data_IF_233387678788
#
_entry.id   IF_233387678788
#
_cell.length_a   1.000
_cell.length_b   1.000
_cell.length_c   1.000
_cell.angle_alpha   90.00
_cell.angle_beta   90.00
_cell.angle_gamma   90.00
#
_symmetry.space_group_name_H-M   'P 1'
#
loop_
_entity.id
_entity.type
_entity.pdbx_description
1 polymer ?
#
# COMPACT_ATOMS: atom_id res chain seq x y z
N UNK A 1 0.93 5.01 9.69
CA UNK A 1 1.43 5.52 10.72
C UNK A 1 3.38 5.09 10.90
N UNK A 2 3.11 4.38 11.38
CA UNK A 2 4.65 3.83 11.42
C UNK A 2 5.92 3.87 10.02
N UNK A 3 4.96 3.26 9.41
CA UNK A 3 5.90 3.65 8.08
C UNK A 3 6.20 5.03 7.37
N UNK A 4 5.85 6.05 8.01
CA UNK A 4 6.13 7.39 7.45
C UNK A 4 7.20 7.66 8.76
N UNK A 5 6.91 7.39 9.98
CA UNK A 5 7.47 8.15 11.14
C UNK A 5 9.35 7.48 10.96
N UNK A 6 8.78 6.38 10.72
CA UNK A 6 10.87 6.12 10.19
C UNK A 6 11.64 6.48 9.29
N UNK A 7 10.59 6.91 8.07
CA UNK A 7 11.38 7.26 6.73
C UNK A 7 11.34 9.16 7.34
N UNK A 8 10.83 9.86 7.77
CA UNK A 8 11.48 11.09 8.36
C UNK A 8 12.21 10.79 9.35
N UNK A 9 12.36 10.16 10.40
CA UNK A 9 13.53 9.61 11.58
C UNK A 9 14.61 9.40 10.48
N UNK A 10 14.91 8.44 9.31
CA UNK A 10 15.95 8.24 8.79
C UNK A 10 16.39 9.50 7.73
N UNK A 11 15.45 10.18 6.94
CA UNK A 11 15.52 11.19 6.52
C UNK A 11 16.32 12.54 7.26
N UNK A 12 16.04 12.87 8.52
CA UNK A 12 16.24 13.60 9.19
C UNK A 12 17.85 13.09 9.79
N UNK A 13 18.39 11.68 10.18
CA UNK A 13 19.53 11.22 10.18
C UNK A 13 20.47 11.77 9.07
N UNK A 14 20.01 11.61 7.91
CA UNK A 14 20.83 11.67 6.76
C UNK A 14 21.00 12.80 6.53
N UNK A 15 20.09 14.11 6.23
CA UNK A 15 20.16 15.39 6.55
C UNK A 15 21.08 15.86 7.67
N UNK A 16 21.05 15.84 8.28
CA UNK A 16 21.94 16.25 9.45
C UNK A 16 23.21 15.15 9.25
N UNK A 17 23.65 14.48 9.18
CA UNK A 17 24.32 13.23 9.07
C UNK A 17 25.29 14.46 7.60
N UNK A 18 25.04 14.50 6.94
CA UNK A 18 25.31 15.35 5.96
C UNK A 18 25.91 16.30 6.29
N UNK A 19 25.37 17.85 6.62
CA UNK A 19 25.37 18.73 7.32
C UNK A 19 26.70 18.83 8.56
N UNK A 20 27.23 18.09 9.23
CA UNK A 20 27.36 18.39 10.51
C UNK A 20 29.04 17.57 10.24
N UNK A 21 29.57 17.05 8.95
CA UNK A 21 30.54 16.24 9.26
C UNK A 21 30.97 15.23 10.21
N UNK A 22 29.68 14.59 10.88
CA UNK A 22 29.63 13.93 12.11
C UNK A 22 29.77 12.34 11.65
N UNK A 23 30.85 12.07 11.87
CA UNK A 23 31.61 10.51 11.34
C UNK A 23 30.45 9.99 12.02
N UNK A 24 30.02 10.00 13.44
CA UNK A 24 29.21 9.12 13.84
C UNK A 24 27.73 9.04 13.91
N UNK A 25 26.89 10.32 13.49
CA UNK A 25 25.89 10.52 12.92
C UNK A 25 25.76 10.18 11.69
N UNK A 26 26.86 9.81 10.66
CA UNK A 26 26.88 9.11 9.21
C UNK A 26 26.92 7.57 9.52
N UNK A 27 27.48 7.30 10.50
CA UNK A 27 27.47 5.73 11.30
C UNK A 27 26.42 5.30 11.75
N UNK A 28 25.82 5.87 12.41
CA UNK A 28 24.12 5.27 12.46
C UNK A 28 23.33 5.33 11.55
N UNK A 29 23.50 6.45 10.56
CA UNK A 29 22.54 6.23 9.23
C UNK A 29 22.78 4.94 8.40
N UNK A 30 23.98 4.87 8.73
CA UNK A 30 24.40 3.51 7.92
C UNK A 30 24.16 2.30 8.77
N UNK A 31 24.45 2.24 9.61
CA UNK A 31 23.67 0.82 10.80
C UNK A 31 22.11 0.86 10.41
N UNK A 32 21.14 1.79 10.03
CA UNK A 32 20.43 1.87 10.24
C UNK A 32 19.74 1.38 8.84
N UNK A 33 20.25 1.64 7.70
CA UNK A 33 20.21 1.19 6.09
C UNK A 33 20.41 -0.08 6.26
N UNK A 34 21.37 -0.59 6.86
CA UNK A 34 21.67 -1.95 6.69
C UNK A 34 20.25 -3.15 7.65
N UNK A 35 20.36 -2.27 8.51
CA UNK A 35 18.97 -3.27 9.35
C UNK A 35 17.58 -2.71 8.23
N UNK A 36 17.14 -1.67 7.66
CA UNK A 36 16.56 -1.48 6.29
C UNK A 36 16.11 -2.18 5.65
N UNK A 37 17.66 -2.93 5.12
CA UNK A 37 17.83 -3.44 4.09
C UNK A 37 17.93 -5.14 4.11
N UNK A 38 18.59 -5.43 5.31
CA UNK A 38 18.32 -7.12 5.97
C UNK A 38 16.83 -7.32 6.29
N UNK A 39 15.90 -6.02 6.35
CA UNK A 39 14.46 -6.34 6.77
C UNK A 39 13.66 -6.83 5.64
N UNK A 40 14.03 -5.66 4.33
CA UNK A 40 13.65 -5.82 2.99
C UNK A 40 13.77 -7.07 2.57
N UNK A 41 15.23 -7.75 2.45
CA UNK A 41 15.39 -9.28 1.63
C UNK A 41 14.45 -10.27 2.62
N UNK A 42 14.58 -9.86 3.58
CA UNK A 42 13.56 -11.56 4.73
C UNK A 42 11.78 -10.70 4.53
N UNK A 43 11.54 -9.84 4.30
CA UNK A 43 9.89 -9.49 3.85
C UNK A 43 10.25 -9.91 2.54
N UNK A 44 10.68 -10.03 1.87
CA UNK A 44 10.90 -9.96 0.26
C UNK A 44 10.67 -11.74 0.35
N UNK A 45 11.39 -12.43 0.84
CA UNK A 45 11.70 -13.74 1.24
C UNK A 45 10.59 -14.79 1.76
N UNK A 46 10.34 -13.57 2.95
CA UNK A 46 8.90 -14.20 3.34
C UNK A 46 7.69 -13.86 2.49
N UNK A 47 7.34 -13.13 1.56
CA UNK A 47 6.75 -12.38 0.73
C UNK A 47 6.59 -13.57 -0.63
N UNK A 48 8.01 -14.03 -0.71
CA UNK A 48 7.73 -15.08 -2.03
C UNK A 48 7.12 -16.42 -1.40
N UNK A 49 7.82 -17.01 -0.20
CA UNK A 49 7.39 -18.11 0.91
C UNK A 49 5.62 -18.34 0.86
N UNK A 50 5.47 -17.30 0.88
CA UNK A 50 4.06 -17.23 1.70
C UNK A 50 2.69 -16.38 1.03
N UNK A 51 3.62 -16.44 -0.82
CA UNK A 51 2.64 -15.33 -1.46
C UNK A 51 1.41 -15.76 -1.45
N UNK A 52 0.52 -16.91 -1.45
CA UNK A 52 -1.06 -17.20 -1.43
C UNK A 52 -1.61 -16.49 -0.27
N UNK A 53 -0.97 -17.20 1.27
CA UNK A 53 -1.48 -16.41 2.45
C UNK A 53 -1.62 -14.90 2.14
N UNK A 54 -0.14 -14.09 1.77
CA UNK A 54 -0.52 -12.48 1.35
C UNK A 54 -1.45 -12.18 0.90
N UNK A 55 -1.86 -12.88 -0.93
CA UNK A 55 -2.80 -12.73 -1.50
C UNK A 55 -4.21 -12.34 -0.96
N UNK A 56 -4.27 -13.61 -0.34
CA UNK A 56 -5.71 -13.51 0.78
C UNK A 56 -5.99 -12.55 1.82
N UNK A 57 -4.48 -12.29 2.62
CA UNK A 57 -4.77 -10.65 3.31
C UNK A 57 -5.13 -9.67 2.38
N UNK A 58 -4.93 -9.52 1.10
CA UNK A 58 -4.82 -8.28 0.46
C UNK A 58 -6.35 -8.42 -0.09
N UNK A 59 -6.60 -9.64 -0.68
CA UNK A 59 -7.89 -9.87 -0.90
C UNK A 59 -9.39 -9.58 0.76
N UNK A 60 -8.96 -10.13 1.50
CA UNK A 60 -9.77 -9.43 2.77
C UNK A 60 -9.64 -8.34 2.93
N UNK A 61 -8.41 -7.15 3.12
CA UNK A 61 -8.17 -5.95 3.30
C UNK A 61 -9.18 -4.97 2.01
N UNK A 62 -9.09 -5.57 0.77
CA UNK A 62 -9.55 -5.10 -0.08
C UNK A 62 -11.06 -5.23 -0.17
N UNK A 63 -11.69 -6.38 0.54
CA UNK A 63 -13.27 -7.08 0.69
C UNK A 63 -13.62 -6.03 1.86
N UNK A 64 -12.47 -5.80 2.97
CA UNK A 64 -13.17 -4.65 4.37
C UNK A 64 -13.20 -3.46 3.93
N UNK A 65 -12.73 -2.55 2.63
CA UNK A 65 -12.37 -1.63 2.35
C UNK A 65 -13.78 -1.69 1.56
N UNK A 66 -14.07 -2.43 0.69
CA UNK A 66 -15.34 -2.27 -0.23
C UNK A 66 -16.66 -2.08 0.84
N UNK A 67 -16.74 -2.92 1.96
CA UNK A 67 -17.83 -2.99 3.06
C UNK A 67 -18.06 -1.54 3.44
N UNK A 68 -16.54 -1.23 4.03
CA UNK A 68 -16.20 -0.29 4.93
C UNK A 68 -16.99 1.14 4.45
N UNK A 69 -16.79 0.79 2.68
CA UNK A 69 -17.03 2.39 1.31
C UNK A 69 -18.87 2.56 1.48
N UNK A 70 -19.08 0.97 1.20
CA UNK A 70 -20.70 0.44 1.46
C UNK A 70 -21.47 0.84 2.12
N UNK A 71 -21.19 0.58 3.85
CA UNK A 71 -21.80 0.50 4.84
C UNK A 71 -21.36 2.17 5.48
N UNK A 72 -20.81 3.00 5.17
CA UNK A 72 -20.25 4.07 5.75
C UNK A 72 -20.97 5.53 4.72
N UNK A 73 -22.47 5.06 4.86
CA UNK A 73 -23.40 6.08 3.76
C UNK A 73 -23.46 6.96 4.71
N UNK A 74 -23.40 6.90 6.55
CA UNK A 74 -23.65 7.95 6.85
C UNK A 74 -22.74 8.33 7.84
N UNK A 75 -21.32 8.40 7.30
CA UNK A 75 -20.22 8.54 7.75
C UNK A 75 -19.39 8.89 6.50
N UNK A 76 -19.04 10.17 6.06
CA UNK A 76 -18.85 10.79 4.86
C UNK A 76 -16.96 10.81 4.78
N UNK A 77 -16.72 10.91 5.77
CA UNK A 77 -15.28 10.94 6.15
C UNK A 77 -14.66 10.04 6.01
N UNK A 78 -14.80 8.83 6.43
CA UNK A 78 -14.84 7.10 6.57
C UNK A 78 -14.72 6.67 4.98
N UNK A 79 -16.20 7.16 4.64
CA UNK A 79 -16.36 6.98 3.24
C UNK A 79 -15.28 7.50 1.97
N UNK A 80 -15.02 8.81 2.58
CA UNK A 80 -13.68 9.58 1.57
C UNK A 80 -12.61 8.56 1.28
N UNK A 81 -12.25 8.36 2.41
CA UNK A 81 -10.78 7.50 2.98
C UNK A 81 -10.64 5.76 2.15
N UNK A 82 -11.99 5.33 2.59
CA UNK A 82 -11.77 3.62 2.09
C UNK A 82 -12.36 4.31 0.30
N UNK A 83 -12.86 5.46 -0.24
CA UNK A 83 -12.95 5.49 -1.68
C UNK A 83 -11.70 5.74 -1.93
N UNK A 84 -10.86 6.91 -1.34
CA UNK A 84 -9.30 6.66 -1.87
C UNK A 84 -8.60 5.38 -1.64
N UNK A 85 -8.48 4.75 -1.26
CA UNK A 85 -7.70 3.49 -0.96
C UNK A 85 -8.33 2.69 -2.29
N UNK A 86 -9.57 2.36 -2.70
CA UNK A 86 -10.41 1.77 -3.59
C UNK A 86 -9.71 2.17 -5.18
N UNK A 87 -9.60 3.30 -5.04
CA UNK A 87 -9.53 4.24 -6.23
C UNK A 87 -8.18 4.04 -6.77
N UNK A 88 -7.18 4.14 -5.88
CA UNK A 88 -5.62 3.45 -5.98
C UNK A 88 -5.69 1.94 -6.29
N UNK A 89 -6.15 1.05 -5.34
CA UNK A 89 -6.24 0.18 -5.87
C UNK A 89 -6.99 -0.35 -7.21
N UNK A 90 -7.74 -0.22 -7.78
CA UNK A 90 -8.58 -0.37 -8.67
C UNK A 90 -7.70 0.32 -9.71
N UNK A 91 -7.04 1.18 -9.85
CA UNK A 91 -5.98 2.71 -10.78
C UNK A 91 -4.85 1.21 -10.53
N UNK A 92 -4.00 0.99 -9.49
CA UNK A 92 -2.93 0.00 -9.63
C UNK A 92 -2.97 -1.60 -9.99
N UNK A 93 -4.29 -1.95 -9.96
CA UNK A 93 -4.65 -3.15 -10.80
C UNK A 93 -5.32 -3.15 -12.03
N UNK A 94 -5.77 -2.27 -12.32
CA UNK A 94 -6.46 -1.95 -13.75
C UNK A 94 -7.74 -2.74 -13.80
N UNK A 95 -8.75 -2.68 -12.33
CA UNK A 95 -9.65 -3.34 -12.20
C UNK A 95 -10.38 -2.82 -11.47
N UNK A 96 -11.81 -3.06 -11.44
CA UNK A 96 -12.99 -2.69 -10.70
C UNK A 96 -14.22 -3.55 -10.69
N UNK A 97 -14.79 -3.98 -9.54
CA UNK A 97 -15.65 -4.86 -8.83
C UNK A 97 -17.07 -4.14 -9.27
N UNK A 98 -18.01 -5.24 -10.31
CA UNK A 98 -19.22 -5.07 -10.34
C UNK A 98 -20.72 -4.52 -9.42
N UNK A 99 -19.70 -4.62 -8.25
CA UNK A 99 -20.78 -4.05 -6.95
C UNK A 99 -20.43 -2.83 -6.74
N UNK A 100 -19.56 -1.54 -7.22
CA UNK A 100 -19.31 -0.80 -7.30
C UNK A 100 -19.17 0.18 -8.48
N UNK A 101 -18.74 -0.82 -9.54
CA UNK A 101 -18.89 -0.22 -10.86
C UNK A 101 -19.78 1.55 -11.36
N UNK A 102 -21.18 1.79 -10.63
CA UNK A 102 -22.07 2.58 -11.04
C UNK A 102 -21.73 4.13 -9.85
N UNK A 103 -20.87 3.86 -9.37
CA UNK A 103 -19.96 4.82 -8.20
C UNK A 103 -18.88 5.00 -8.52
N UNK A 104 -18.61 6.87 -8.14
CA UNK A 104 -17.29 7.29 -8.29
C UNK A 104 -15.70 6.80 -7.72
N UNK A 105 -15.99 5.52 -7.10
CA UNK A 105 -15.05 4.51 -6.59
C UNK A 105 -13.93 4.11 -7.68
N UNK A 106 -14.49 3.70 -8.68
CA UNK A 106 -13.79 3.05 -10.22
C UNK A 106 -13.41 4.13 -10.95
N UNK A 107 -12.25 3.93 -11.59
CA UNK A 107 -10.81 4.66 -12.60
C UNK A 107 -12.13 4.91 -14.05
N UNK A 108 -11.86 6.20 -14.13
CA UNK A 108 -12.46 6.50 -15.10
C UNK A 108 -12.08 6.40 -16.73
N UNK A 109 -12.05 5.29 -16.63
CA UNK A 109 -11.10 4.33 -18.22
C UNK A 109 -12.20 3.50 -19.00
N UNK A 110 -12.01 3.17 -20.23
CA UNK A 110 -12.86 2.60 -21.20
C UNK A 110 -12.74 1.00 -20.51
N UNK A 111 -14.40 0.60 -20.23
CA UNK A 111 -14.71 -0.74 -19.57
C UNK A 111 -14.52 -1.70 -20.56
N UNK A 112 -14.04 -1.77 -21.50
CA UNK A 112 -13.88 -2.80 -22.66
C UNK A 112 -12.02 -3.30 -21.93
N UNK A 113 -11.09 -2.81 -21.22
CA UNK A 113 -9.81 -2.77 -21.18
C UNK A 113 -9.63 -3.52 -19.25
N UNK A 114 -11.04 -3.15 -19.02
CA UNK A 114 -11.13 -3.33 -17.34
C UNK A 114 -11.42 -4.48 -16.48
N UNK A 115 -10.74 -5.33 -16.08
CA UNK A 115 -11.33 -6.37 -15.66
C UNK A 115 -12.14 -6.06 -14.31
N UNK A 116 -13.31 -6.95 -14.20
CA UNK A 116 -14.73 -6.89 -13.17
C UNK A 116 -14.34 -7.29 -12.17
N UNK A 117 -13.18 -8.50 -12.10
CA UNK A 117 -12.75 -8.89 -11.29
C UNK A 117 -11.65 -8.19 -10.44
N UNK A 118 -11.20 -7.75 -8.98
CA UNK A 118 -9.92 -6.93 -8.74
C UNK A 118 -9.69 -8.15 -7.98
N UNK A 119 -10.22 -9.27 -6.99
CA UNK A 119 -9.65 -10.38 -6.19
C UNK A 119 -8.95 -11.47 -7.16
N UNK A 120 -9.04 -11.66 -8.84
CA UNK A 120 -8.12 -12.65 -9.61
C UNK A 120 -7.04 -11.81 -10.08
N UNK A 121 -7.42 -10.20 -10.56
CA UNK A 121 -5.78 -9.56 -10.74
C UNK A 121 -4.86 -9.47 -9.17
N UNK A 122 -6.06 -9.13 -8.35
CA UNK A 122 -4.63 -9.43 -7.17
C UNK A 122 -3.92 -10.92 -6.91
N UNK A 123 -4.47 -11.89 -6.73
CA UNK A 123 -4.00 -13.22 -6.83
C UNK A 123 -2.86 -12.91 -7.78
N UNK A 124 -2.55 -12.27 -8.82
CA UNK A 124 -1.86 -12.42 -10.48
C UNK A 124 -0.50 -11.35 -10.19
N UNK A 125 -0.89 -10.59 -8.98
CA UNK A 125 0.52 -9.24 -9.06
C UNK A 125 1.82 -10.06 -8.60
N UNK A 126 2.17 -10.38 -9.69
CA UNK A 126 3.83 -10.38 -8.92
C UNK A 126 4.50 -9.22 -9.97
#
# INVERSE_FOLDING_TARGET
VGVGAVMMIVGFLGCYGAIQESQCMLGTFFICLIILFACEVAAGIWGFVYREEISDQVKDFYDSSLTTYKTSMLLSDRRARAKAVLLTMHEALDCCDTSVFRSDACPKRDPTTLSMDCHRKIGRAH
#
